data_IF_467263543141
#
_entry.id   IF_467263543141
#
_cell.length_a   1.000
_cell.length_b   1.000
_cell.length_c   1.000
_cell.angle_alpha   90.00
_cell.angle_beta   90.00
_cell.angle_gamma   90.00
#
_symmetry.space_group_name_H-M   'P 1'
#
loop_
_entity.id
_entity.type
_entity.pdbx_description
1 polymer ?
#
# COMPACT_ATOMS: atom_id res chain seq x y z
N UNK A 1 -7.41 13.94 -18.09
CA UNK A 1 -7.81 13.76 -16.29
C UNK A 1 -9.47 14.10 -16.18
N UNK A 2 -9.99 13.71 -17.22
CA UNK A 2 -11.81 13.22 -16.95
C UNK A 2 -12.07 11.78 -16.24
N UNK A 3 -11.50 11.07 -15.98
CA UNK A 3 -11.29 10.03 -15.10
C UNK A 3 -11.77 10.21 -13.93
N UNK A 4 -10.87 10.89 -13.17
CA UNK A 4 -10.51 10.80 -11.65
C UNK A 4 -11.80 11.97 -11.32
N UNK A 5 -12.92 12.86 -12.20
CA UNK A 5 -13.79 13.40 -11.90
C UNK A 5 -14.93 11.90 -11.96
N UNK A 6 -14.82 11.24 -12.69
CA UNK A 6 -15.98 10.40 -12.90
C UNK A 6 -15.88 9.16 -11.67
N UNK A 7 -14.19 8.63 -11.12
CA UNK A 7 -14.49 8.00 -10.20
C UNK A 7 -13.69 8.35 -9.05
N UNK A 8 -13.83 8.77 -7.99
CA UNK A 8 -13.00 9.85 -6.86
C UNK A 8 -12.43 8.98 -6.09
N UNK A 9 -13.23 7.70 -5.91
CA UNK A 9 -12.05 6.59 -5.19
C UNK A 9 -11.26 5.76 -5.81
N UNK A 10 -11.53 5.65 -7.20
CA UNK A 10 -10.01 5.71 -7.94
C UNK A 10 -9.25 6.51 -7.98
N UNK A 11 -9.66 7.83 -7.95
CA UNK A 11 -8.74 8.93 -8.26
C UNK A 11 -7.51 8.76 -7.03
N UNK A 12 -8.12 8.83 -5.73
CA UNK A 12 -7.52 8.59 -4.20
C UNK A 12 -6.32 7.54 -4.29
N UNK A 13 -7.09 6.26 -4.74
CA UNK A 13 -6.55 5.12 -4.51
C UNK A 13 -5.24 5.16 -5.60
N UNK A 14 -5.27 6.00 -6.93
CA UNK A 14 -3.92 5.89 -7.44
C UNK A 14 -3.21 7.06 -6.94
N UNK A 15 -3.54 8.48 -6.16
CA UNK A 15 -2.74 8.92 -5.70
C UNK A 15 -1.50 8.41 -4.44
N UNK A 16 -2.67 7.26 -3.94
CA UNK A 16 -2.15 6.82 -2.47
C UNK A 16 -0.95 5.76 -3.33
N UNK A 17 -1.20 5.01 -4.26
CA UNK A 17 -0.50 4.47 -5.55
C UNK A 17 1.00 5.03 -5.43
N UNK A 18 0.55 6.14 -6.06
CA UNK A 18 1.85 6.91 -6.51
C UNK A 18 2.66 7.34 -5.24
N UNK A 19 1.73 8.08 -4.41
CA UNK A 19 3.19 7.93 -2.87
C UNK A 19 3.91 6.83 -2.28
N UNK A 20 2.91 5.92 -2.63
CA UNK A 20 3.77 4.28 -2.34
C UNK A 20 4.43 4.24 -2.92
N UNK A 21 4.53 4.32 -4.15
CA UNK A 21 6.11 3.82 -5.15
C UNK A 21 6.90 4.74 -4.63
N UNK A 22 6.41 6.12 -4.47
CA UNK A 22 7.57 7.12 -4.34
C UNK A 22 8.25 7.17 -3.03
N UNK A 23 7.65 6.74 -2.25
CA UNK A 23 8.29 6.31 -0.89
C UNK A 23 8.96 4.95 -0.59
N UNK A 24 8.52 3.83 -1.25
CA UNK A 24 9.38 3.09 -1.68
C UNK A 24 10.50 2.97 -2.62
N UNK A 25 10.46 3.81 -3.57
CA UNK A 25 12.10 4.43 -4.24
C UNK A 25 12.90 4.74 -3.43
N UNK A 26 12.51 5.91 -2.64
CA UNK A 26 13.55 6.63 -1.57
C UNK A 26 14.03 5.58 -0.30
N UNK A 27 13.38 4.92 0.06
CA UNK A 27 13.33 3.73 1.15
C UNK A 27 13.94 2.66 0.80
N UNK A 28 14.21 2.13 -0.31
CA UNK A 28 15.25 1.17 -1.44
C UNK A 28 17.04 1.67 -0.69
N UNK A 29 17.11 2.67 -1.39
CA UNK A 29 18.74 3.46 -0.79
C UNK A 29 18.45 4.30 0.11
N UNK A 30 17.83 4.74 0.71
CA UNK A 30 17.92 5.58 2.02
C UNK A 30 16.96 5.19 3.23
N UNK A 31 17.05 3.83 3.18
CA UNK A 31 15.69 3.35 4.16
C UNK A 31 16.40 4.12 5.93
N UNK A 32 17.54 4.00 6.08
CA UNK A 32 18.25 4.55 7.55
C UNK A 32 17.61 5.91 8.41
N UNK A 33 17.56 6.82 7.41
CA UNK A 33 16.38 8.64 8.13
C UNK A 33 15.36 8.11 8.37
N UNK A 34 14.55 7.20 7.32
CA UNK A 34 13.43 6.83 7.84
C UNK A 34 13.33 5.86 8.91
N UNK A 35 13.85 4.80 9.32
CA UNK A 35 13.65 3.96 10.66
C UNK A 35 14.28 4.94 11.29
N UNK A 36 15.04 5.67 11.52
CA UNK A 36 15.22 6.69 13.12
C UNK A 36 14.29 7.46 12.78
N UNK A 37 13.32 8.02 12.03
CA UNK A 37 12.14 8.72 11.93
C UNK A 37 11.22 7.77 12.74
N UNK A 38 11.47 6.90 12.45
CA UNK A 38 10.06 5.65 12.89
C UNK A 38 10.38 4.71 14.58
N UNK A 39 11.71 5.47 14.94
CA UNK A 39 12.34 5.14 16.26
C UNK A 39 13.15 4.12 16.29
N UNK A 40 13.41 2.88 15.13
CA UNK A 40 14.21 2.31 14.76
C UNK A 40 15.09 2.11 14.43
N UNK A 41 16.29 1.10 15.37
CA UNK A 41 17.60 1.43 15.55
C UNK A 41 18.50 1.13 13.63
N UNK A 42 18.84 1.52 13.13
CA UNK A 42 19.91 1.88 12.03
C UNK A 42 21.32 1.21 11.66
N UNK A 43 20.74 -0.62 11.94
CA UNK A 43 22.08 -1.11 11.55
C UNK A 43 22.23 -1.50 10.00
N UNK A 44 22.93 -2.09 9.74
CA UNK A 44 23.15 -3.15 8.28
C UNK A 44 22.42 -3.16 7.79
N UNK A 45 21.38 -4.43 8.68
CA UNK A 45 20.84 -5.35 8.60
C UNK A 45 19.06 -4.72 8.45
N UNK A 46 18.99 -3.87 9.27
CA UNK A 46 17.89 -3.22 9.38
C UNK A 46 17.56 -2.49 8.34
N UNK A 47 18.37 -1.51 7.59
CA UNK A 47 18.65 -0.80 6.83
C UNK A 47 18.11 -1.90 5.40
N UNK A 48 19.08 -2.79 5.25
CA UNK A 48 18.72 -3.94 4.32
C UNK A 48 17.20 -4.60 3.98
N UNK A 49 16.70 -4.56 5.41
CA UNK A 49 15.44 -5.42 5.73
C UNK A 49 14.28 -3.91 5.40
N UNK A 50 14.65 -3.09 5.69
CA UNK A 50 13.73 -1.48 5.10
C UNK A 50 14.06 -1.37 4.03
N UNK A 51 14.86 -1.41 2.97
CA UNK A 51 15.36 -1.56 1.58
C UNK A 51 14.22 -2.57 0.67
N UNK A 52 14.27 -3.65 1.54
CA UNK A 52 13.47 -4.85 0.89
C UNK A 52 11.66 -4.86 1.06
N UNK A 53 11.52 -4.27 1.94
CA UNK A 53 10.04 -3.66 2.42
C UNK A 53 9.95 -2.59 1.10
N UNK A 54 10.68 -1.32 1.36
CA UNK A 54 10.53 -0.47 -0.08
C UNK A 54 10.70 -0.61 -1.32
N UNK A 55 11.53 -2.04 -1.97
CA UNK A 55 10.81 -2.33 -3.21
C UNK A 55 9.63 -3.36 -3.30
N UNK A 56 9.55 -3.62 -2.33
CA UNK A 56 8.00 -4.93 -2.50
C UNK A 56 6.64 -3.34 -2.38
N UNK A 57 6.64 -2.43 -1.67
CA UNK A 57 6.19 -1.19 -1.55
C UNK A 57 6.24 -0.36 -3.32
N UNK A 58 7.39 -0.24 -3.49
CA UNK A 58 7.48 -0.12 -5.39
C UNK A 58 6.82 -1.36 -6.33
N UNK A 59 6.79 -2.45 -6.06
CA UNK A 59 6.57 -2.97 -6.80
C UNK A 59 4.30 -3.27 -6.70
N UNK A 60 4.34 -3.91 -5.62
CA UNK A 60 2.65 -3.84 -5.15
C UNK A 60 2.25 -2.29 -5.68
N UNK A 61 2.69 -1.30 -4.97
CA UNK A 61 2.21 -0.14 -5.21
C UNK A 61 2.52 0.28 -7.29
N UNK A 62 3.51 0.22 -7.87
CA UNK A 62 3.42 0.12 -9.04
C UNK A 62 2.43 -0.77 -10.03
N UNK A 63 1.63 -1.98 -9.71
CA UNK A 63 1.34 -2.52 -10.09
C UNK A 63 -0.89 -2.41 -9.74
N UNK A 64 -0.50 -2.05 -8.42
CA UNK A 64 -2.01 -1.13 -8.16
C UNK A 64 -1.88 0.05 -9.29
N UNK A 65 -0.72 0.90 -9.22
CA UNK A 65 -0.90 2.53 -10.05
C UNK A 65 -1.22 1.96 -11.67
N UNK A 66 -0.88 0.90 -12.01
CA UNK A 66 -0.71 0.57 -13.14
C UNK A 66 -2.55 0.25 -13.37
N UNK A 67 -2.80 -0.85 -12.34
CA UNK A 67 -4.54 -1.20 -12.39
C UNK A 67 -5.16 -0.12 -12.55
N UNK A 68 -5.23 0.81 -12.27
CA UNK A 68 -5.90 1.98 -11.31
C UNK A 68 -5.89 2.85 -12.60
N UNK A 69 -4.73 2.99 -13.98
CA UNK A 69 -5.04 4.09 -15.06
C UNK A 69 -5.02 2.73 -15.87
N UNK A 70 -5.73 1.85 -16.21
CA UNK A 70 -6.39 0.53 -17.46
C UNK A 70 -7.61 0.77 -16.79
N UNK A 71 -8.30 1.23 -18.30
CA UNK A 71 -9.51 1.04 -18.87
C UNK A 71 -10.46 0.23 -17.74
N UNK A 72 -9.89 -1.23 -17.95
CA UNK A 72 -10.59 -1.99 -16.71
C UNK A 72 -9.58 -2.71 -15.77
N UNK A 73 -9.94 -2.11 -14.53
CA UNK A 73 -9.21 -2.53 -13.37
C UNK A 73 -8.97 -4.23 -13.16
N UNK A 74 -8.10 -4.75 -12.70
CA UNK A 74 -7.96 -6.21 -12.53
C UNK A 74 -8.62 -6.10 -10.91
N UNK A 75 -9.08 -6.74 -10.48
CA UNK A 75 -9.65 -6.84 -9.39
C UNK A 75 -8.70 -7.99 -8.70
N UNK A 76 -8.30 -8.79 -9.15
CA UNK A 76 -7.25 -9.42 -8.23
C UNK A 76 -5.94 -8.68 -7.23
N UNK A 77 -5.34 -7.82 -8.19
CA UNK A 77 -4.56 -6.82 -8.18
C UNK A 77 -4.59 -6.10 -6.81
N UNK A 78 -6.32 -5.70 -6.95
CA UNK A 78 -7.33 -4.81 -6.06
C UNK A 78 -7.18 -5.06 -4.47
N UNK A 79 -7.61 -6.54 -4.84
CA UNK A 79 -7.53 -7.81 -3.21
C UNK A 79 -6.55 -7.84 -2.76
N UNK A 80 -5.57 -8.19 -3.24
CA UNK A 80 -3.95 -8.90 -3.09
C UNK A 80 -3.22 -7.29 -2.90
N UNK A 81 -3.29 -5.75 -3.45
CA UNK A 81 -2.90 -4.57 -2.82
C UNK A 81 -3.41 -4.40 -1.32
N UNK A 82 -4.47 -4.73 -0.96
CA UNK A 82 -5.63 -4.65 -0.05
C UNK A 82 -5.03 -5.42 1.48
N UNK A 83 -4.84 -6.50 0.97
CA UNK A 83 -4.45 -7.87 2.13
C UNK A 83 -3.08 -6.96 2.35
N UNK A 84 -2.29 -6.62 1.29
CA UNK A 84 -0.79 -6.47 1.47
C UNK A 84 -0.56 -5.04 2.91
N UNK A 85 -1.41 -4.28 2.29
CA UNK A 85 -1.51 -3.02 2.92
C UNK A 85 -2.09 -3.83 4.45
N UNK A 86 -3.12 -4.01 4.73
CA UNK A 86 -3.84 -5.06 5.86
C UNK A 86 -2.15 -5.60 6.65
N UNK A 87 -1.57 -6.54 6.40
CA UNK A 87 -0.44 -7.01 6.45
C UNK A 87 0.87 -6.21 6.97
N UNK A 88 0.80 -5.25 6.53
CA UNK A 88 1.82 -3.78 6.91
C UNK A 88 1.34 -3.38 7.96
N UNK A 89 0.25 -3.10 8.25
CA UNK A 89 -0.57 -2.88 9.69
C UNK A 89 -0.34 -3.71 10.61
N UNK A 90 -0.66 -4.63 10.61
CA UNK A 90 -0.63 -6.05 11.34
C UNK A 90 1.17 -6.14 11.92
N UNK A 91 2.01 -5.80 10.70
CA UNK A 91 3.45 -6.14 11.01
C UNK A 91 3.98 -4.99 11.59
N UNK A 92 3.68 -4.11 11.13
CA UNK A 92 3.84 -2.71 12.36
C UNK A 92 3.75 -2.75 13.22
N UNK A 93 2.54 -3.09 13.74
CA UNK A 93 1.27 -3.30 15.14
C UNK A 93 2.12 -3.78 16.14
N UNK A 94 2.51 -5.24 15.29
CA UNK A 94 3.47 -6.61 16.50
C UNK A 94 4.68 -5.66 16.34
N UNK A 95 5.32 -4.69 15.61
CA UNK A 95 6.78 -4.32 16.11
C UNK A 95 6.39 -3.42 16.87
N UNK A 96 5.93 -2.67 16.75
CA UNK A 96 5.67 -1.41 18.00
C UNK A 96 5.19 -2.57 19.27
N UNK A 97 4.60 -3.26 19.67
CA UNK A 97 4.14 -3.96 20.84
C UNK A 97 5.53 -4.62 21.31
N UNK A 98 6.16 -5.35 20.25
CA UNK A 98 7.33 -5.88 20.72
C UNK A 98 8.64 -4.89 21.33
N UNK A 99 8.33 -3.80 20.98
CA UNK A 99 9.07 -2.29 21.09
C UNK A 99 10.18 -2.14 19.95
N UNK A 100 10.08 -2.67 19.19
CA UNK A 100 10.92 -2.31 17.85
C UNK A 100 10.83 -1.17 17.16
N UNK A 101 9.63 -0.38 17.34
CA UNK A 101 8.91 0.92 16.23
C UNK A 101 8.59 1.74 17.45
N UNK A 102 9.04 2.48 17.50
CA UNK A 102 8.24 3.98 18.01
C UNK A 102 6.52 4.33 18.09
N UNK A 103 6.05 4.19 19.23
CA UNK A 103 4.22 4.36 18.82
C UNK A 103 4.16 5.28 17.40
N UNK A 104 4.82 6.19 17.55
CA UNK A 104 4.78 7.29 16.06
C UNK A 104 4.72 6.05 14.78
N UNK A 105 4.38 5.20 14.36
CA UNK A 105 4.78 4.17 13.49
C UNK A 105 3.38 3.71 13.04
N UNK A 106 2.79 3.75 14.61
CA UNK A 106 1.15 3.55 14.43
C UNK A 106 0.39 4.40 13.07
N UNK A 107 0.97 5.61 13.17
CA UNK A 107 0.38 6.54 12.35
C UNK A 107 0.40 6.57 10.48
N UNK A 108 1.14 5.75 10.15
CA UNK A 108 2.36 5.01 9.43
C UNK A 108 1.20 3.48 8.82
N UNK A 109 0.81 2.64 9.97
CA UNK A 109 0.36 1.78 10.18
C UNK A 109 -1.11 1.81 9.64
N UNK A 110 -1.60 2.72 10.71
CA UNK A 110 -3.65 3.49 9.97
C UNK A 110 -3.58 3.61 8.66
N UNK A 111 -2.59 4.83 8.28
CA UNK A 111 -2.94 4.64 7.12
C UNK A 111 -2.71 3.84 5.92
N UNK A 112 -2.14 2.88 6.23
CA UNK A 112 -1.92 1.37 5.48
C UNK A 112 -3.61 0.76 5.87
N UNK A 113 -4.00 0.22 6.75
CA UNK A 113 -5.46 0.21 7.59
C UNK A 113 -6.07 0.90 6.66
N UNK A 114 -6.41 2.22 6.44
CA UNK A 114 -7.08 3.45 6.03
C UNK A 114 -7.91 2.53 4.34
N UNK A 115 -6.23 3.03 3.68
CA UNK A 115 -5.88 2.70 2.83
C UNK A 115 -6.85 1.21 2.13
N UNK A 116 -6.52 0.15 2.83
CA UNK A 116 -6.79 -1.37 2.77
C UNK A 116 -8.48 -1.50 2.69
N UNK A 117 -9.11 -0.34 3.67
CA UNK A 117 -10.53 -0.47 3.65
C UNK A 117 -11.26 0.06 2.23
N UNK A 118 -10.38 1.20 1.72
CA UNK A 118 -10.47 2.01 0.57
C UNK A 118 -10.56 0.99 -0.32
N UNK A 119 -9.68 -0.09 -0.47
CA UNK A 119 -9.21 -1.15 -1.77
C UNK A 119 -10.43 -1.37 -2.04
N UNK A 120 -10.89 -2.75 -0.27
CA UNK A 120 -11.44 -3.37 -0.47
C UNK A 120 -13.02 -3.01 -0.39
N UNK A 121 -13.47 -1.68 -0.58
CA UNK A 121 -14.58 -0.58 -1.08
C UNK A 121 -14.03 -1.20 -2.35
N UNK A 122 -13.62 -0.58 -3.26
CA UNK A 122 -13.29 -0.46 -4.19
C UNK A 122 -13.40 -2.08 -5.23
N UNK A 123 -12.86 -3.00 -4.48
CA UNK A 123 -13.05 -4.61 -4.86
C UNK A 123 -14.18 -4.94 -5.15
N UNK A 124 -15.27 -4.43 -3.96
CA UNK A 124 -16.30 -4.71 -3.86
C UNK A 124 -17.41 -4.23 -5.25
N UNK A 125 -17.04 -2.96 -5.13
CA UNK A 125 -17.59 -2.33 -6.69
C UNK A 125 -17.26 -2.78 -7.66
N UNK A 126 -15.83 -3.20 -7.83
CA UNK A 126 -15.61 -3.92 -9.10
C UNK A 126 -16.55 -5.43 -9.36
N UNK A 127 -16.54 -6.26 -8.05
CA UNK A 127 -17.32 -7.47 -8.25
C UNK A 127 -18.89 -7.29 -8.86
N UNK A 128 -19.32 -6.21 -7.76
CA UNK A 128 -20.75 -5.92 -8.14
C UNK A 128 -21.21 -5.31 -9.69
N UNK A 129 -20.12 -4.86 -9.90
CA UNK A 129 -20.33 -4.46 -11.89
C UNK A 129 -20.03 -5.55 -13.29
N UNK A 130 -19.42 -6.64 -12.61
CA UNK A 130 -19.62 -7.72 -13.09
C UNK A 130 -21.01 -8.16 -14.05
N UNK A 131 -20.86 -8.32 -15.00
CA UNK A 131 -22.10 -8.44 -15.63
C UNK A 131 -22.79 -9.87 -14.89
N UNK A 132 -24.46 -10.16 -14.34
CA UNK A 132 -25.02 -11.65 -13.92
C UNK A 132 -24.88 -12.13 -15.40
N UNK A 133 -24.17 -13.24 -15.42
CA UNK A 133 -23.92 -14.44 -16.70
C UNK A 133 -22.21 -14.35 -17.07
N UNK A 134 -21.45 -14.99 -16.77
CA UNK A 134 -20.22 -16.14 -17.05
C UNK A 134 -19.97 -16.90 -15.80
N UNK A 135 -20.53 -17.40 -15.16
CA UNK A 135 -20.35 -18.59 -14.58
C UNK A 135 -19.74 -19.45 -15.24
N UNK A 136 -18.13 -20.66 -14.95
CA UNK A 136 -17.74 -20.88 -16.44
C UNK A 136 -18.29 -22.51 -16.62
#
# INVERSE_FOLDING_TARGET
MAWATADPLRAVLALIAIITVLTGVVEVPFGGPLLQLLGADSTPETRQLFGTVGMFMVVVGGLLLHTLLNTVPSPEVVLWSGVQKTGAFGAVGIGVLNGVFSPLALLVAFFDLATAVLLFIYWRRLGAAAPAGLTP
#
